data_IF_045201877559
#
_entry.id   IF_045201877559
#
_cell.length_a   1.000
_cell.length_b   1.000
_cell.length_c   1.000
_cell.angle_alpha   90.00
_cell.angle_beta   90.00
_cell.angle_gamma   90.00
#
_symmetry.space_group_name_H-M   'P 1'
#
loop_
_entity.id
_entity.type
_entity.pdbx_description
1 polymer ?
#
# COMPACT_ATOMS: atom_id res chain seq x y z
N UNK A 1 -15.25 13.51 -2.65
CA UNK A 1 -13.91 12.41 -3.01
C UNK A 1 -14.35 11.25 -2.97
N UNK A 2 -13.25 10.98 -3.85
CA UNK A 2 -12.94 9.31 -4.04
C UNK A 2 -11.04 9.54 -4.45
N UNK A 3 -10.75 8.48 -3.18
CA UNK A 3 -8.91 7.80 -3.39
C UNK A 3 -9.30 6.44 -3.91
N UNK A 4 -8.38 6.11 -4.88
CA UNK A 4 -8.17 4.99 -5.02
C UNK A 4 -6.93 4.42 -4.99
N UNK A 5 -6.80 3.56 -4.09
CA UNK A 5 -5.79 2.41 -4.43
C UNK A 5 -5.40 1.56 -5.07
N UNK A 6 -4.51 1.27 -6.12
CA UNK A 6 -4.28 0.23 -7.04
C UNK A 6 -3.06 -0.93 -6.78
N UNK A 7 -3.12 -2.07 -6.47
CA UNK A 7 -1.98 -2.93 -6.35
C UNK A 7 -2.62 -3.56 -8.13
N UNK A 8 -1.72 -3.47 -8.65
CA UNK A 8 -1.11 -4.19 -9.38
C UNK A 8 0.29 -4.07 -10.55
N UNK A 9 1.06 -5.22 -11.52
CA UNK A 9 1.86 -4.25 -12.30
C UNK A 9 1.18 -3.20 -13.33
N UNK A 10 2.26 -2.47 -13.66
CA UNK A 10 1.74 -1.62 -14.63
C UNK A 10 0.41 -0.79 -14.29
N UNK A 11 0.57 -0.80 -12.48
CA UNK A 11 -0.82 0.03 -12.54
C UNK A 11 -0.96 1.80 -12.84
N UNK A 12 0.25 2.38 -13.03
CA UNK A 12 0.64 3.09 -13.41
C UNK A 12 -0.29 3.84 -14.79
N UNK A 13 -0.45 2.84 -15.63
CA UNK A 13 -1.11 2.83 -17.08
C UNK A 13 -2.48 2.92 -17.45
N UNK A 14 -2.97 2.80 -16.13
CA UNK A 14 -4.40 2.77 -16.05
C UNK A 14 -5.26 3.86 -15.86
N UNK A 15 -4.34 5.14 -15.72
CA UNK A 15 -4.72 6.11 -15.24
C UNK A 15 -4.06 7.32 -16.22
N UNK A 16 -3.37 7.20 -17.14
CA UNK A 16 -2.76 8.23 -18.32
C UNK A 16 -3.98 9.43 -18.42
N UNK A 17 -5.24 9.19 -18.86
CA UNK A 17 -5.96 10.84 -18.72
C UNK A 17 -6.94 10.73 -17.41
N UNK A 18 -6.65 10.77 -16.56
CA UNK A 18 -7.34 10.87 -15.23
C UNK A 18 -6.74 12.62 -14.81
N UNK A 19 -7.98 13.14 -15.56
CA UNK A 19 -7.85 14.59 -14.87
C UNK A 19 -8.69 15.19 -13.52
N UNK A 20 -8.09 16.44 -12.94
CA UNK A 20 -8.79 16.85 -11.76
C UNK A 20 -10.30 16.38 -11.91
N UNK A 21 -10.78 17.10 -12.65
CA UNK A 21 -12.55 17.42 -12.78
C UNK A 21 -13.06 16.43 -12.28
N UNK A 22 -13.23 15.16 -11.83
CA UNK A 22 -13.45 14.04 -11.35
C UNK A 22 -13.49 14.13 -10.05
N UNK A 23 -12.50 14.89 -8.91
CA UNK A 23 -12.38 14.75 -7.65
C UNK A 23 -11.99 13.59 -7.15
N UNK A 24 -11.22 12.37 -7.26
CA UNK A 24 -10.90 11.54 -8.13
C UNK A 24 -9.04 11.64 -7.57
N UNK A 25 -8.78 10.87 -6.59
CA UNK A 25 -6.87 11.03 -6.49
C UNK A 25 -6.79 9.31 -6.30
N UNK A 26 -5.52 9.13 -7.56
CA UNK A 26 -5.62 7.69 -7.20
C UNK A 26 -4.25 7.47 -7.26
N UNK A 27 -3.78 6.44 -6.90
CA UNK A 27 -2.14 5.47 -6.33
C UNK A 27 -1.86 4.76 -7.00
N UNK A 28 -0.42 4.36 -7.32
CA UNK A 28 -0.69 3.00 -8.37
C UNK A 28 0.62 2.28 -7.40
N UNK A 29 0.25 1.45 -6.86
CA UNK A 29 1.99 0.29 -6.75
C UNK A 29 3.00 0.42 -7.79
N UNK A 30 3.05 0.59 -8.82
CA UNK A 30 3.78 0.56 -9.83
C UNK A 30 3.61 1.63 -11.10
N UNK A 31 4.60 2.04 -11.83
CA UNK A 31 4.55 2.41 -12.66
C UNK A 31 4.23 1.61 -14.17
N UNK A 32 3.57 2.62 -15.19
CA UNK A 32 3.22 1.84 -16.30
C UNK A 32 3.76 0.75 -17.31
N UNK A 33 5.37 0.31 -16.60
CA UNK A 33 6.32 -0.28 -17.31
C UNK A 33 6.62 -1.70 -16.49
N UNK A 34 6.68 -1.60 -15.49
CA UNK A 34 7.35 -2.56 -13.89
C UNK A 34 6.16 -3.10 -13.44
N UNK A 35 6.58 -4.60 -12.67
CA UNK A 35 5.92 -5.26 -11.97
C UNK A 35 5.23 -4.58 -10.82
N UNK A 36 4.56 -4.96 -10.06
CA UNK A 36 4.58 -4.82 -8.89
C UNK A 36 4.81 -6.02 -7.98
N UNK A 37 5.02 -6.32 -6.53
CA UNK A 37 6.05 -7.40 -5.90
C UNK A 37 4.76 -7.54 -4.51
N UNK A 38 4.72 -8.63 -4.12
CA UNK A 38 4.60 -9.81 -3.10
C UNK A 38 5.44 -9.61 -2.25
N UNK A 39 4.72 -9.52 -1.09
CA UNK A 39 5.79 -9.53 0.27
C UNK A 39 5.06 -11.03 1.41
N UNK A 40 6.37 -10.63 2.68
CA UNK A 40 6.02 -11.93 3.37
C UNK A 40 6.11 -13.05 2.77
N UNK A 41 6.87 -13.65 1.45
CA UNK A 41 7.12 -14.51 0.86
C UNK A 41 7.50 -15.86 1.21
N UNK A 42 7.78 -16.99 0.89
CA UNK A 42 8.39 -18.15 1.27
C UNK A 42 9.79 -17.82 0.63
N UNK A 43 11.10 -18.79 0.98
CA UNK A 43 11.13 -19.24 2.52
C UNK A 43 11.28 -18.66 3.82
N UNK A 44 10.80 -17.23 3.61
CA UNK A 44 11.40 -15.83 4.60
C UNK A 44 10.39 -15.89 5.62
N UNK A 45 9.68 -14.89 5.31
CA UNK A 45 8.43 -14.40 6.42
C UNK A 45 6.84 -14.64 5.76
N UNK A 46 6.52 -16.15 5.18
CA UNK A 46 5.74 -16.93 4.93
C UNK A 46 4.99 -17.34 6.23
N UNK A 47 5.49 -17.32 7.58
CA UNK A 47 4.89 -17.85 8.72
C UNK A 47 3.61 -17.69 9.11
N UNK A 48 2.83 -18.56 9.11
CA UNK A 48 1.35 -18.13 10.13
C UNK A 48 1.43 -19.35 10.99
N UNK A 49 1.67 -18.37 12.31
CA UNK A 49 1.51 -19.02 13.96
C UNK A 49 2.63 -20.42 14.04
N UNK A 50 3.67 -19.90 13.40
CA UNK A 50 5.25 -21.38 13.52
C UNK A 50 4.96 -22.02 12.23
N UNK A 51 4.10 -22.26 10.90
CA UNK A 51 4.09 -22.93 10.30
C UNK A 51 4.49 -22.02 8.99
N UNK A 52 5.04 -22.90 8.22
CA UNK A 52 5.59 -22.17 6.67
C UNK A 52 4.27 -22.22 5.87
N UNK A 53 3.80 -21.18 5.14
CA UNK A 53 2.81 -21.35 4.09
C UNK A 53 3.45 -21.39 2.86
N UNK A 54 4.19 -21.54 2.27
CA UNK A 54 4.66 -21.45 0.92
C UNK A 54 4.16 -20.75 0.07
N UNK A 55 3.71 -19.59 0.61
CA UNK A 55 3.30 -18.90 -0.35
C UNK A 55 3.64 -17.02 0.23
N UNK A 56 3.37 -16.05 -0.68
CA UNK A 56 3.15 -14.73 -0.08
C UNK A 56 1.85 -14.50 0.64
N UNK A 57 2.25 -13.94 1.23
CA UNK A 57 1.04 -13.54 2.51
C UNK A 57 0.42 -11.81 2.49
N UNK A 58 1.27 -11.10 1.69
CA UNK A 58 0.76 -9.76 1.09
C UNK A 58 1.31 -9.74 -0.25
N UNK A 59 1.12 -7.86 -0.51
CA UNK A 59 1.64 -7.34 -1.38
C UNK A 59 2.49 -6.10 -1.19
N UNK A 60 3.67 -5.74 -1.27
CA UNK A 60 4.33 -4.82 -0.95
C UNK A 60 4.00 -3.59 -1.00
N UNK A 61 2.99 -2.74 -1.39
CA UNK A 61 2.62 -1.56 -1.98
C UNK A 61 1.44 -1.80 -0.97
N UNK A 62 0.41 -2.94 -0.83
CA UNK A 62 -0.76 -3.34 0.02
C UNK A 62 -0.45 -2.98 1.70
N UNK A 63 0.61 -3.72 1.75
CA UNK A 63 0.66 -4.05 2.83
C UNK A 63 1.22 -2.79 3.56
N UNK A 64 2.24 -1.77 2.94
CA UNK A 64 2.43 -0.88 3.31
C UNK A 64 1.22 0.47 3.49
N UNK A 65 0.28 0.28 2.95
CA UNK A 65 -0.83 1.55 3.62
C UNK A 65 -1.47 0.80 4.43
N UNK A 66 -2.00 -0.35 4.44
CA UNK A 66 -2.81 -1.17 5.28
C UNK A 66 -2.12 -1.07 6.57
N UNK A 67 -0.61 -1.69 6.78
CA UNK A 67 0.15 -1.35 8.16
C UNK A 67 0.00 -0.16 8.58
N UNK A 68 0.12 1.10 8.21
CA UNK A 68 0.20 2.15 8.77
C UNK A 68 -0.89 2.44 9.11
N UNK A 69 -1.95 2.32 8.43
CA UNK A 69 -3.22 2.81 8.70
C UNK A 69 -4.25 1.95 10.34
N UNK A 70 -3.42 0.39 10.24
CA UNK A 70 -3.84 -0.37 11.62
C UNK A 70 -2.92 0.12 12.71
N UNK A 71 -1.64 1.49 12.67
CA UNK A 71 -1.78 1.83 13.76
C UNK A 71 -2.59 3.34 14.18
N UNK A 72 -3.43 3.56 13.81
CA UNK A 72 -4.84 4.01 14.38
C UNK A 72 -4.53 5.60 14.44
N UNK A 73 -3.70 5.59 13.13
CA UNK A 73 -3.46 7.52 13.46
C UNK A 73 -4.59 8.32 11.64
N UNK A 74 -5.33 7.63 12.05
CA UNK A 74 -6.58 7.99 10.81
C UNK A 74 -6.85 9.31 11.10
N UNK A 75 -6.79 9.75 12.18
CA UNK A 75 -7.92 11.26 12.30
C UNK A 75 -6.75 12.15 12.11
N UNK A 76 -5.42 12.06 12.39
CA UNK A 76 -4.53 12.87 12.52
C UNK A 76 -3.74 12.75 10.95
N UNK A 77 -3.08 11.44 10.47
CA UNK A 77 -2.35 11.52 9.72
C UNK A 77 -3.54 11.71 8.15
N UNK A 78 -2.80 12.61 7.28
CA UNK A 78 -3.16 13.20 6.22
C UNK A 78 -2.84 12.41 4.54
N UNK A 79 -4.03 12.30 3.91
CA UNK A 79 -3.80 11.47 3.09
C UNK A 79 -2.52 11.42 2.10
N UNK A 80 -1.74 12.89 1.91
CA UNK A 80 -0.18 13.18 1.64
C UNK A 80 0.60 12.41 2.72
N UNK A 81 1.02 12.69 3.24
CA UNK A 81 1.68 11.83 4.45
C UNK A 81 1.71 10.31 4.15
N UNK A 82 0.23 9.96 3.95
CA UNK A 82 0.35 7.86 4.10
C UNK A 82 1.03 7.97 2.78
N UNK A 83 0.67 8.61 1.87
CA UNK A 83 1.43 8.23 0.38
C UNK A 83 2.80 8.71 0.43
N UNK A 84 3.44 9.23 1.17
CA UNK A 84 4.66 9.30 1.59
C UNK A 84 5.15 8.33 2.49
N UNK A 85 5.11 7.98 2.96
CA UNK A 85 5.29 6.59 3.58
C UNK A 85 5.09 5.40 3.00
N UNK A 86 3.89 5.32 2.51
CA UNK A 86 3.72 3.94 1.27
C UNK A 86 4.59 4.15 0.39
N UNK A 87 5.41 5.49 -0.43
CA UNK A 87 6.32 5.89 -1.33
C UNK A 87 7.30 5.18 -0.62
N UNK A 88 7.83 5.36 0.28
CA UNK A 88 9.14 5.48 1.18
C UNK A 88 9.62 3.73 1.14
N UNK A 89 8.26 3.19 1.82
CA UNK A 89 8.03 1.40 2.23
C UNK A 89 8.28 0.66 1.08
N UNK A 90 7.73 1.25 -0.27
CA UNK A 90 7.32 0.41 -1.53
C UNK A 90 8.64 0.76 -2.56
N UNK A 91 9.71 0.13 -2.13
CA UNK A 91 10.84 0.41 -2.87
C UNK A 91 11.55 -0.73 -3.87
N UNK A 92 10.82 -1.63 -3.97
CA UNK A 92 11.06 -2.43 -5.50
C UNK A 92 10.17 -2.23 -6.64
N UNK A 93 9.06 -1.18 -6.46
CA UNK A 93 8.61 -0.52 -7.52
C UNK A 93 8.15 0.90 -7.46
N UNK A 94 8.08 1.80 -7.93
CA UNK A 94 7.50 3.45 -8.51
C UNK A 94 6.08 3.62 -8.01
N UNK A 95 5.82 4.21 -6.39
CA UNK A 95 4.47 4.73 -6.44
C UNK A 95 4.10 6.10 -7.07
N UNK A 96 3.04 5.71 -7.86
CA UNK A 96 2.81 7.21 -9.02
C UNK A 96 1.38 7.87 -8.31
N UNK A 97 1.05 8.74 -8.15
CA UNK A 97 -0.01 9.39 -8.17
C UNK A 97 -1.09 10.46 -9.25
N UNK A 98 -2.17 10.30 -9.17
CA UNK A 98 -2.79 10.89 -10.72
C UNK A 98 -4.41 11.55 -10.27
N UNK A 99 -4.84 12.21 -10.70
CA UNK A 99 -5.84 13.31 -10.91
C UNK A 99 -6.14 14.44 -9.74
N UNK A 100 -6.88 14.24 -9.10
CA UNK A 100 -6.96 16.11 -8.16
C UNK A 100 -6.19 15.53 -6.64
N UNK A 101 -5.06 16.39 -6.59
CA UNK A 101 -4.05 16.65 -5.71
C UNK A 101 -4.77 17.87 -4.65
N UNK A 102 -6.02 18.15 -4.91
CA UNK A 102 -6.70 19.35 -4.46
C UNK A 102 -6.52 18.75 -3.08
N UNK A 103 -7.37 17.70 -2.57
CA UNK A 103 -7.83 17.20 -1.28
C UNK A 103 -6.75 16.16 -0.29
N UNK A 104 -5.53 16.42 -1.00
CA UNK A 104 -4.41 15.30 -0.75
C UNK A 104 -4.09 15.70 1.24
N UNK A 105 -4.22 16.80 1.79
CA UNK A 105 -4.14 17.68 3.15
C UNK A 105 -5.09 17.06 4.15
N UNK A 106 -6.26 16.26 3.53
CA UNK A 106 -7.51 15.85 4.28
C UNK A 106 -7.10 14.87 4.84
N UNK A 107 -7.76 14.68 6.06
CA UNK A 107 -7.14 13.45 6.79
C UNK A 107 -7.66 11.84 6.17
N UNK A 108 -6.69 11.21 6.64
CA UNK A 108 -6.89 9.43 5.58
C UNK A 108 -8.38 9.01 6.25
N UNK A 109 -8.78 9.15 7.87
CA UNK A 109 -9.69 8.42 7.78
C UNK A 109 -11.16 9.08 7.55
N UNK A 110 -10.95 10.06 6.58
CA UNK A 110 -12.32 10.40 5.98
C UNK A 110 -12.78 9.78 5.03
N UNK A 111 -11.63 8.71 4.57
CA UNK A 111 -11.81 7.69 3.49
C UNK A 111 -11.93 6.43 3.84
N UNK A 112 -11.25 6.09 4.63
CA UNK A 112 -10.94 4.68 5.61
C UNK A 112 -11.28 4.27 6.59
N UNK A 113 -12.09 5.49 7.28
CA UNK A 113 -13.08 5.57 8.08
C UNK A 113 -12.50 5.45 9.63
N UNK A 114 -12.64 5.77 10.52
CA UNK A 114 -12.46 5.82 12.29
C UNK A 114 -12.54 4.62 12.69
N UNK A 115 -11.04 3.56 13.15
CA UNK A 115 -11.31 2.39 13.45
C UNK A 115 -11.92 3.20 14.92
N UNK A 116 -12.77 2.23 15.50
CA UNK A 116 -12.92 2.69 17.49
C UNK A 116 -11.45 2.43 18.23
N UNK A 117 -11.31 3.42 18.88
CA UNK A 117 -10.03 3.24 19.76
C UNK A 117 -10.19 1.84 20.28
N UNK A 118 -10.00 1.15 19.93
CA UNK A 118 -9.39 -0.54 20.14
C UNK A 118 -7.80 -0.34 21.24
N UNK A 119 -8.24 -0.34 21.90
CA UNK A 119 -7.13 -0.26 23.13
C UNK A 119 -6.24 -0.49 22.70
N UNK A 120 -4.78 0.27 22.37
CA UNK A 120 -3.24 -0.36 21.96
C UNK A 120 -2.83 -2.00 21.91
N UNK A 121 -3.43 -2.42 20.80
CA UNK A 121 -2.97 -3.81 20.18
C UNK A 121 -1.78 -2.53 19.22
N UNK A 122 -0.65 -3.29 19.93
CA UNK A 122 0.79 -2.06 19.23
C UNK A 122 0.62 -3.02 17.90
N UNK A 123 0.61 -2.30 16.60
CA UNK A 123 -0.01 -2.81 15.32
C UNK A 123 1.56 -3.48 15.49
N UNK A 124 1.96 -5.00 15.08
CA UNK A 124 2.93 -5.32 14.46
C UNK A 124 3.94 -4.99 14.18
N UNK A 125 5.22 -4.91 14.23
CA UNK A 125 6.38 -3.81 13.99
C UNK A 125 6.50 -4.26 12.75
N UNK A 126 6.75 -3.47 11.55
CA UNK A 126 7.10 -3.48 10.24
C UNK A 126 8.29 -4.20 9.93
N UNK A 127 7.92 -5.47 9.31
CA UNK A 127 9.04 -6.45 8.86
C UNK A 127 9.87 -5.47 7.71
N UNK A 128 10.67 -5.10 7.18
CA UNK A 128 11.93 -4.26 6.47
C UNK A 128 12.21 -5.71 6.07
N UNK A 129 12.57 -6.52 5.88
CA UNK A 129 13.32 -8.02 5.11
C UNK A 129 12.99 -7.59 3.78
N UNK A 130 14.29 -7.18 3.19
CA UNK A 130 14.57 -6.86 2.05
C UNK A 130 14.19 -8.18 0.75
N UNK A 131 14.52 -9.11 1.56
CA UNK A 131 14.39 -10.63 1.22
C UNK A 131 13.36 -11.20 1.30
N UNK A 132 12.24 -10.27 1.59
CA UNK A 132 11.01 -10.95 1.95
C UNK A 132 9.97 -10.81 0.36
N UNK A 133 10.33 -10.26 -0.50
CA UNK A 133 9.49 -9.78 -1.38
C UNK A 133 9.95 -10.23 -2.67
N UNK A 134 9.29 -11.07 -3.68
CA UNK A 134 9.16 -11.29 -5.12
C UNK A 134 9.18 -10.89 -5.77
N UNK A 135 8.87 -10.45 -7.36
CA UNK A 135 8.36 -10.13 -8.49
C UNK A 135 7.05 -10.46 -8.03
N UNK A 136 5.72 -10.16 -8.36
CA UNK A 136 4.28 -10.92 -8.78
C UNK A 136 4.13 -11.91 -9.64
N UNK A 137 4.78 -11.82 -11.04
CA UNK A 137 5.89 -13.09 -11.28
C UNK A 137 6.19 -13.96 -11.50
N UNK A 138 7.25 -14.45 -11.16
CA UNK A 138 7.84 -14.70 -10.37
C UNK A 138 7.43 -15.74 -9.06
N UNK A 139 6.50 -15.43 -8.15
CA UNK A 139 5.85 -16.44 -7.33
C UNK A 139 4.56 -17.58 -7.63
N UNK A 140 5.43 -18.30 -7.15
CA UNK A 140 5.21 -20.06 -7.76
C UNK A 140 3.45 -20.28 -7.58
N UNK A 141 3.16 -20.70 -9.00
CA UNK A 141 1.60 -21.58 -8.85
C UNK A 141 1.76 -22.53 -8.15
#
# INVERSE_FOLDING_TARGET
ELVFYMEACESGSMFPDLTPDGKIFAVTAANAKESSWGYYCAPHNDKVKGKDMETCLGDLFSIAWMEDSDRGQLASESIKEQVAKVTARTNKSHVCTFGDKSFEDETIGKFEGVAPQVGEAAAPAVQTEEDSADDIRDIPL
#
